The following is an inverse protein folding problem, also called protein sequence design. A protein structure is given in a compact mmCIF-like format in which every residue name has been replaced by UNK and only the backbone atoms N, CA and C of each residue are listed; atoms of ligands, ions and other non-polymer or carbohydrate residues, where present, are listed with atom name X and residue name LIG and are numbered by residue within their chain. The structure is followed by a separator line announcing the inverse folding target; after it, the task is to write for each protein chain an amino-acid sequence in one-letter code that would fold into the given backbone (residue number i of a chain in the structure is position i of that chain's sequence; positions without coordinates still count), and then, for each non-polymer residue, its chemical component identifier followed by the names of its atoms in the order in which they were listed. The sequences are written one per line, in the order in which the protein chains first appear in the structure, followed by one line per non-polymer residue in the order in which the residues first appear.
data_IF_029427676768
#
_entry.id   IF_029427676768
#
_cell.length_a   1.000
_cell.length_b   1.000
_cell.length_c   1.000
_cell.angle_alpha   90.00
_cell.angle_beta   90.00
_cell.angle_gamma   90.00
#
_symmetry.space_group_name_H-M   'P 1'
#
loop_
_entity.id
_entity.type
_entity.pdbx_description
1 polymer ?
#
# COMPACT_ATOMS: atom_id res chain seq x y z
N UNK A 1 -16.49 13.26 92.58
CA UNK A 1 -15.23 12.62 91.68
C UNK A 1 -16.14 12.96 90.62
N UNK A 2 -15.70 13.19 89.30
CA UNK A 2 -15.84 13.64 87.86
C UNK A 2 -15.41 12.99 87.07
N UNK A 3 -15.86 11.94 86.37
CA UNK A 3 -15.23 11.38 85.24
C UNK A 3 -15.59 11.75 83.73
N UNK A 4 -14.20 12.32 83.31
CA UNK A 4 -14.61 12.67 81.96
C UNK A 4 -14.24 11.59 80.63
N UNK A 5 -15.71 11.59 79.91
CA UNK A 5 -15.68 10.94 79.10
C UNK A 5 -15.37 11.99 77.68
N UNK A 6 -14.09 11.14 77.07
CA UNK A 6 -13.71 12.13 75.66
C UNK A 6 -14.52 11.00 74.23
N UNK A 7 -15.14 11.52 73.72
CA UNK A 7 -15.55 11.55 72.42
C UNK A 7 -14.20 11.01 70.92
N UNK A 8 -14.39 10.22 70.53
CA UNK A 8 -13.47 9.77 69.30
C UNK A 8 -14.28 10.31 68.67
N UNK A 9 -13.97 11.16 67.80
CA UNK A 9 -14.43 11.34 65.94
C UNK A 9 -13.49 10.89 65.13
N UNK A 10 -13.94 9.47 64.82
CA UNK A 10 -13.22 8.90 63.70
C UNK A 10 -13.66 9.81 62.21
N UNK A 11 -12.91 10.25 61.63
CA UNK A 11 -12.89 10.92 60.28
C UNK A 11 -12.80 9.63 58.92
N UNK A 12 -13.76 9.13 58.14
CA UNK A 12 -13.23 8.34 57.72
C UNK A 12 -13.36 8.98 55.93
N UNK A 13 -11.53 8.66 56.27
CA UNK A 13 -11.20 9.14 54.67
C UNK A 13 -11.92 8.18 53.53
N UNK A 14 -12.92 8.20 52.78
CA UNK A 14 -12.99 7.45 51.69
C UNK A 14 -12.25 7.63 50.49
N UNK A 15 -11.46 7.18 50.12
CA UNK A 15 -10.62 7.25 49.16
C UNK A 15 -11.34 7.25 47.79
N UNK A 16 -11.56 7.94 47.01
CA UNK A 16 -12.29 7.78 45.77
C UNK A 16 -11.17 7.43 44.77
N UNK A 17 -10.59 5.63 44.64
CA UNK A 17 -9.95 5.65 43.45
C UNK A 17 -10.91 5.59 42.06
N UNK A 18 -10.48 6.14 41.58
CA UNK A 18 -11.00 6.92 40.23
C UNK A 18 -10.70 5.55 38.98
N UNK A 19 -10.98 4.84 38.90
CA UNK A 19 -10.37 3.96 37.65
C UNK A 19 -9.92 4.62 36.65
N UNK A 20 -9.43 5.14 36.12
CA UNK A 20 -9.31 5.25 34.77
C UNK A 20 -9.17 3.98 33.94
N UNK A 21 -10.41 3.83 33.21
CA UNK A 21 -10.66 3.26 32.61
C UNK A 21 -8.94 3.66 31.18
N UNK A 22 -8.55 2.85 31.24
CA UNK A 22 -7.56 2.74 30.19
C UNK A 22 -8.06 2.32 28.61
N UNK A 23 -8.26 3.79 27.66
CA UNK A 23 -8.96 3.29 26.74
C UNK A 23 -7.83 2.26 25.84
N UNK A 24 -9.01 1.12 26.00
CA UNK A 24 -7.84 0.17 24.87
C UNK A 24 -7.45 1.06 23.66
N UNK A 25 -6.06 1.07 23.26
CA UNK A 25 -6.05 1.90 22.09
C UNK A 25 -6.77 0.95 21.18
N UNK A 26 -7.10 1.32 20.61
CA UNK A 26 -7.64 0.57 19.06
C UNK A 26 -6.67 -0.20 18.31
N UNK A 27 -6.81 -1.58 18.00
CA UNK A 27 -5.43 -2.55 17.62
C UNK A 27 -5.37 -2.31 16.55
N UNK A 28 -4.01 -1.43 15.50
CA UNK A 28 -4.10 -0.71 14.38
C UNK A 28 -4.30 -1.65 13.31
N UNK A 29 -4.03 -3.39 13.44
CA UNK A 29 -4.58 -4.09 12.24
C UNK A 29 -5.62 -4.80 12.50
N UNK A 30 -6.51 -4.52 13.33
CA UNK A 30 -7.93 -4.77 13.07
C UNK A 30 -8.56 -3.58 12.92
N UNK A 31 -7.98 -2.22 12.20
CA UNK A 31 -8.97 -1.36 11.68
C UNK A 31 -8.49 -0.95 10.04
N UNK A 32 -9.59 0.01 9.59
CA UNK A 32 -9.32 0.03 8.52
C UNK A 32 -9.04 1.81 8.50
N UNK A 33 -8.52 2.84 8.44
CA UNK A 33 -8.37 4.08 8.51
C UNK A 33 -8.73 4.70 7.41
N UNK A 34 -9.77 5.77 6.98
CA UNK A 34 -10.48 6.05 5.56
C UNK A 34 -9.23 6.44 4.68
N UNK A 35 -9.70 6.35 3.33
CA UNK A 35 -9.08 6.71 2.36
C UNK A 35 -8.65 7.98 2.40
N UNK A 36 -7.22 8.50 2.44
CA UNK A 36 -6.72 9.88 2.58
C UNK A 36 -7.18 10.80 1.11
N UNK A 37 -6.71 11.71 1.12
CA UNK A 37 -7.04 13.04 0.19
C UNK A 37 -5.65 13.36 -0.42
N UNK A 38 -5.55 13.17 -1.52
CA UNK A 38 -4.29 13.95 -2.19
C UNK A 38 -4.53 15.03 -2.17
N UNK A 39 -2.92 15.92 -1.95
CA UNK A 39 -2.91 17.19 -2.12
C UNK A 39 -3.37 17.76 -3.57
N UNK A 40 -2.64 19.25 -3.58
CA UNK A 40 -2.91 19.90 -4.50
C UNK A 40 -2.15 19.69 -6.04
N UNK A 41 -2.65 19.08 -6.38
CA UNK A 41 -1.32 18.39 -7.50
C UNK A 41 -0.17 19.84 -8.40
N UNK A 42 0.40 19.15 -8.68
CA UNK A 42 1.38 20.61 -9.47
C UNK A 42 0.72 20.45 -11.07
N UNK A 43 0.67 19.25 -11.65
CA UNK A 43 -0.08 18.29 -12.75
C UNK A 43 -0.60 17.04 -12.48
N UNK A 44 -2.09 17.19 -12.77
CA UNK A 44 -2.75 15.84 -13.03
C UNK A 44 -3.55 15.61 -14.64
N UNK A 45 -3.68 15.03 -14.90
CA UNK A 45 -4.57 14.36 -16.15
C UNK A 45 -4.57 12.87 -16.61
N UNK A 46 -4.75 12.75 -17.36
CA UNK A 46 -4.76 11.69 -18.44
C UNK A 46 -3.77 11.38 -19.35
N UNK A 47 -3.10 10.28 -19.26
CA UNK A 47 -1.97 9.64 -20.26
C UNK A 47 -2.39 8.85 -21.25
N UNK A 48 -2.41 9.01 -22.78
CA UNK A 48 -2.67 8.28 -23.22
C UNK A 48 -1.34 6.71 -23.56
N UNK A 49 -1.83 5.76 -22.39
CA UNK A 49 -0.86 4.43 -22.85
C UNK A 49 -1.48 3.71 -22.97
N UNK A 50 -1.16 2.66 -24.00
CA UNK A 50 -1.31 0.87 -23.96
C UNK A 50 -3.06 0.97 -24.63
N UNK A 51 -3.42 1.74 -25.12
CA UNK A 51 -5.03 2.09 -25.79
C UNK A 51 -5.96 2.40 -24.73
N UNK A 52 -5.63 3.17 -23.51
CA UNK A 52 -5.99 3.52 -22.42
C UNK A 52 -6.02 4.45 -21.96
N UNK A 53 -6.88 5.05 -21.28
CA UNK A 53 -6.59 6.74 -20.45
C UNK A 53 -6.07 6.25 -19.24
N UNK A 54 -4.78 6.24 -19.04
CA UNK A 54 -4.28 6.19 -17.41
C UNK A 54 -4.48 7.57 -16.66
N UNK A 55 -5.40 7.87 -15.63
CA UNK A 55 -4.96 8.68 -14.83
C UNK A 55 -3.85 8.97 -13.98
N UNK A 56 -3.23 10.18 -13.98
CA UNK A 56 -1.74 10.53 -13.04
C UNK A 56 -2.10 11.80 -12.15
N UNK A 57 -1.07 11.75 -11.36
CA UNK A 57 -1.29 13.40 -10.55
C UNK A 57 0.48 13.60 -9.95
N UNK A 58 1.02 14.48 -10.51
CA UNK A 58 2.35 14.77 -10.27
C UNK A 58 2.57 15.88 -8.75
N UNK A 59 3.46 15.47 -8.04
CA UNK A 59 3.43 16.65 -6.92
C UNK A 59 5.18 16.38 -6.89
N UNK A 60 5.72 17.82 -6.27
CA UNK A 60 7.00 18.01 -5.97
C UNK A 60 7.98 18.15 -7.56
N UNK A 61 9.37 18.19 -6.66
CA UNK A 61 10.61 18.38 -7.35
C UNK A 61 10.96 17.59 -7.23
N UNK A 62 12.30 16.70 -8.03
CA UNK A 62 13.41 16.37 -7.70
C UNK A 62 13.80 14.53 -8.15
N UNK A 63 14.35 13.65 -7.19
CA UNK A 63 14.67 12.58 -7.76
C UNK A 63 12.55 11.99 -8.17
N UNK A 64 12.72 11.11 -9.14
CA UNK A 64 11.32 11.13 -9.20
C UNK A 64 10.93 9.55 -8.67
N UNK A 65 10.01 9.69 -7.82
CA UNK A 65 8.91 8.44 -7.21
C UNK A 65 7.71 8.36 -7.76
N UNK A 66 7.63 6.92 -8.23
CA UNK A 66 6.22 6.15 -8.58
C UNK A 66 6.03 5.40 -7.56
N UNK A 67 4.26 6.08 -7.20
CA UNK A 67 3.50 4.94 -6.41
C UNK A 67 2.68 4.18 -6.57
N UNK A 68 2.42 3.52 -6.67
CA UNK A 68 1.83 2.21 -7.19
C UNK A 68 0.69 1.23 -5.93
N UNK A 69 -0.65 1.81 -6.54
CA UNK A 69 -1.28 1.44 -5.28
C UNK A 69 -1.63 -0.33 -5.78
N UNK A 70 -2.57 -0.89 -4.37
CA UNK A 70 -2.98 -2.48 -4.79
C UNK A 70 -4.36 -2.25 -5.45
N UNK A 71 -4.89 -3.67 -5.41
CA UNK A 71 -6.08 -4.28 -6.35
C UNK A 71 -7.01 -3.59 -5.97
N UNK A 72 -8.25 -3.51 -6.36
CA UNK A 72 -9.50 -2.45 -6.29
C UNK A 72 -9.33 -1.32 -5.78
N UNK A 73 -7.84 -0.58 -4.77
CA UNK A 73 -7.97 0.71 -4.70
C UNK A 73 -7.77 1.41 -6.07
N UNK A 74 -6.96 2.67 -5.07
CA UNK A 74 -6.79 4.08 -6.35
C UNK A 74 -5.58 4.55 -5.68
N UNK A 75 -4.77 5.74 -6.43
CA UNK A 75 -4.09 7.16 -5.97
C UNK A 75 -4.69 7.41 -4.55
N UNK A 76 -5.70 7.82 -4.23
CA UNK A 76 -5.68 8.81 -2.92
C UNK A 76 -5.26 8.08 -2.14
N UNK A 77 -5.01 6.31 -2.06
CA UNK A 77 -4.98 5.91 -0.61
C UNK A 77 -2.97 6.04 -0.42
N UNK A 78 -2.47 6.86 -1.37
CA UNK A 78 -1.15 7.53 -1.30
C UNK A 78 -1.06 8.99 -0.49
N UNK A 79 -1.56 9.56 -0.23
CA UNK A 79 -2.52 11.29 0.05
C UNK A 79 -1.50 11.13 1.40
N UNK A 80 -1.39 10.91 2.13
CA UNK A 80 -0.55 10.78 3.60
C UNK A 80 1.01 10.72 3.32
N UNK A 81 1.69 10.00 2.38
CA UNK A 81 3.14 9.37 1.67
C UNK A 81 3.46 10.79 0.93
N UNK A 82 2.51 11.22 -0.18
CA UNK A 82 2.50 11.99 -1.03
C UNK A 82 2.59 13.49 -0.19
N UNK A 83 1.54 13.87 0.64
CA UNK A 83 1.69 15.11 1.66
C UNK A 83 3.48 14.98 2.25
N UNK A 84 4.27 14.24 2.74
CA UNK A 84 5.01 14.09 3.33
C UNK A 84 6.40 14.24 2.41
N UNK A 85 5.95 13.83 1.51
CA UNK A 85 7.59 13.11 0.52
C UNK A 85 7.33 14.62 -0.67
N UNK A 86 6.43 15.19 -1.12
CA UNK A 86 6.67 16.03 -2.25
C UNK A 86 7.49 17.27 -1.41
N UNK A 87 8.00 17.21 -0.57
CA UNK A 87 9.13 18.59 -0.53
C UNK A 87 10.31 17.66 -0.90
N UNK A 88 10.41 16.77 -0.92
CA UNK A 88 11.71 15.99 -1.27
C UNK A 88 12.32 15.79 -2.76
N UNK A 89 11.16 15.11 -3.11
CA UNK A 89 10.78 14.18 -4.17
C UNK A 89 9.89 14.64 -5.63
N UNK A 90 9.98 14.17 -6.66
CA UNK A 90 9.37 14.28 -7.90
C UNK A 90 8.06 13.12 -7.91
N UNK A 91 7.15 13.07 -6.97
CA UNK A 91 5.88 11.91 -6.82
C UNK A 91 5.03 11.95 -7.93
N UNK A 92 4.97 10.81 -8.16
CA UNK A 92 4.29 10.34 -9.39
C UNK A 92 2.82 9.60 -8.84
N UNK A 93 1.72 9.14 -8.77
CA UNK A 93 0.76 8.74 -8.46
C UNK A 93 -0.11 8.39 -9.72
N UNK A 94 -0.65 6.85 -9.61
CA UNK A 94 -1.87 6.93 -10.93
C UNK A 94 -2.50 6.04 -10.81
N UNK A 95 -3.66 5.75 -11.11
CA UNK A 95 -4.73 4.95 -10.72
C UNK A 95 -4.59 3.76 -11.75
N UNK A 96 -4.34 2.79 -11.33
CA UNK A 96 -4.11 1.56 -12.57
C UNK A 96 -4.96 1.28 -13.77
N UNK A 97 -4.60 0.81 -14.49
CA UNK A 97 -5.78 0.42 -15.66
C UNK A 97 -7.24 -0.53 -15.18
N UNK A 98 -8.13 0.17 -15.36
CA UNK A 98 -9.91 -0.16 -14.63
C UNK A 98 -9.85 -0.05 -12.94
N UNK A 99 -9.02 0.67 -12.82
CA UNK A 99 -9.00 1.47 -11.23
C UNK A 99 -9.22 2.81 -10.96
N UNK A 100 -9.97 3.22 -10.22
CA UNK A 100 -10.22 4.49 -9.93
C UNK A 100 -10.58 5.55 -11.15
N UNK A 101 -9.82 6.27 -11.71
CA UNK A 101 -10.42 7.23 -12.72
C UNK A 101 -9.84 6.84 -14.05
N UNK A 102 -9.49 5.46 -14.28
CA UNK A 102 -8.21 4.92 -15.17
C UNK A 102 -9.25 4.15 -16.12
N UNK A 103 -9.38 4.32 -17.64
CA UNK A 103 -10.07 3.37 -18.05
C UNK A 103 -9.18 2.07 -18.15
N UNK A 104 -10.33 0.96 -18.84
CA UNK A 104 -9.67 -0.51 -19.47
C UNK A 104 -9.88 -0.59 -20.86
N UNK A 105 -9.39 -1.50 -21.30
CA UNK A 105 -9.83 -2.05 -22.91
C UNK A 105 -10.53 -3.28 -22.56
N UNK A 106 -10.73 -4.23 -23.62
CA UNK A 106 -11.03 -5.52 -23.57
C UNK A 106 -10.20 -6.97 -23.06
N UNK A 107 -8.64 -6.46 -23.13
CA UNK A 107 -7.85 -7.12 -22.56
C UNK A 107 -7.84 -8.14 -21.44
N UNK A 108 -7.62 -8.56 -21.02
CA UNK A 108 -7.54 -9.49 -19.65
C UNK A 108 -6.51 -8.61 -18.88
N UNK A 109 -6.69 -8.91 -17.36
CA UNK A 109 -5.70 -7.90 -16.56
C UNK A 109 -4.63 -8.99 -16.33
N UNK A 110 -3.16 -8.21 -16.30
CA UNK A 110 -2.01 -9.13 -16.29
C UNK A 110 -0.83 -8.42 -15.71
N UNK A 111 -0.19 -8.47 -14.89
CA UNK A 111 1.09 -7.83 -14.37
C UNK A 111 1.94 -7.12 -15.10
N UNK A 112 1.97 -7.79 -16.35
CA UNK A 112 3.14 -7.34 -17.26
C UNK A 112 2.79 -6.31 -18.13
N UNK A 113 1.11 -6.58 -18.42
CA UNK A 113 0.29 -5.22 -19.30
C UNK A 113 0.13 -4.31 -18.19
N UNK A 114 -0.15 -4.58 -16.77
CA UNK A 114 -0.04 -3.10 -15.88
C UNK A 114 1.45 -2.23 -15.61
N UNK A 115 2.78 -3.45 -15.52
CA UNK A 115 4.11 -3.07 -16.00
C UNK A 115 4.08 -2.13 -17.19
N UNK A 116 4.07 -2.47 -18.38
CA UNK A 116 3.99 -1.77 -19.77
C UNK A 116 3.11 -0.36 -19.32
N UNK A 117 2.13 -0.12 -18.70
CA UNK A 117 1.56 1.13 -18.42
C UNK A 117 1.56 2.43 -17.39
N UNK A 118 2.44 1.28 -16.70
CA UNK A 118 3.59 2.42 -15.72
C UNK A 118 4.59 2.75 -16.75
N UNK A 119 5.61 1.48 -17.66
CA UNK A 119 6.79 2.05 -18.21
C UNK A 119 6.23 3.23 -19.49
N UNK A 120 5.02 3.08 -20.02
CA UNK A 120 4.00 3.94 -21.04
C UNK A 120 3.74 5.41 -20.32
N UNK A 121 3.67 5.04 -18.96
CA UNK A 121 3.16 6.64 -18.51
C UNK A 121 4.65 7.55 -17.95
N UNK A 122 5.69 6.36 -17.72
CA UNK A 122 7.40 7.57 -17.45
C UNK A 122 7.46 7.56 -18.62
N UNK A 123 6.80 7.22 -19.42
CA UNK A 123 7.62 7.80 -21.18
C UNK A 123 6.82 9.27 -21.56
N UNK A 124 5.47 8.91 -21.64
CA UNK A 124 4.74 10.31 -21.28
C UNK A 124 5.03 10.82 -20.39
N UNK A 125 5.69 10.83 -19.49
CA UNK A 125 6.25 12.19 -18.77
C UNK A 125 7.38 12.66 -18.74
N UNK A 126 8.53 11.62 -19.77
CA UNK A 126 9.70 11.71 -19.47
C UNK A 126 10.63 11.57 -18.21
N UNK A 127 10.33 10.27 -17.75
CA UNK A 127 10.56 9.83 -16.54
C UNK A 127 11.70 8.48 -17.14
N UNK A 128 13.09 8.80 -17.53
CA UNK A 128 13.67 7.69 -17.35
C UNK A 128 13.76 6.90 -16.90
N UNK A 129 13.98 6.92 -15.57
CA UNK A 129 14.28 6.11 -14.55
C UNK A 129 13.70 6.39 -13.28
N UNK A 130 12.98 5.70 -12.34
CA UNK A 130 12.23 6.17 -11.75
C UNK A 130 12.86 4.93 -10.15
N UNK A 131 12.46 5.24 -8.90
CA UNK A 131 11.80 4.35 -7.78
C UNK A 131 10.49 4.55 -7.83
N UNK A 132 10.06 2.97 -7.58
CA UNK A 132 9.23 2.50 -7.46
C UNK A 132 8.49 2.17 -5.83
N UNK A 133 7.64 3.23 -5.32
CA UNK A 133 6.95 2.12 -3.69
C UNK A 133 5.91 1.68 -4.58
N UNK A 134 5.53 0.43 -4.18
CA UNK A 134 4.14 -0.55 -4.87
C UNK A 134 3.77 -1.05 -2.87
N UNK A 135 2.29 -1.20 -3.36
CA UNK A 135 1.53 -1.83 -2.37
C UNK A 135 0.38 -2.85 -2.99
N UNK A 136 0.82 -4.55 -2.27
CA UNK A 136 0.16 -5.17 -3.02
C UNK A 136 -0.11 -5.77 -4.36
N UNK A 137 -0.74 -5.65 -5.46
CA UNK A 137 -0.62 -5.64 -6.86
C UNK A 137 0.17 -4.52 -7.59
N UNK A 138 0.79 -3.28 -7.11
CA UNK A 138 1.62 -2.35 -7.20
C UNK A 138 2.85 -2.49 -6.96
N UNK A 139 3.22 -3.22 -5.61
CA UNK A 139 4.34 -3.98 -5.53
C UNK A 139 4.79 -5.17 -6.60
N UNK A 140 3.54 -6.02 -7.29
CA UNK A 140 3.62 -7.17 -7.98
C UNK A 140 4.23 -6.56 -9.11
N UNK A 141 3.75 -5.12 -9.32
CA UNK A 141 4.05 -4.70 -11.15
C UNK A 141 4.87 -4.06 -10.47
N UNK A 142 5.75 -3.56 -9.50
CA UNK A 142 7.18 -3.32 -9.42
C UNK A 142 8.02 -4.19 -9.06
N UNK A 143 7.98 -5.32 -9.01
CA UNK A 143 8.45 -6.56 -8.97
C UNK A 143 8.47 -7.30 -10.76
N UNK A 144 7.79 -6.62 -11.27
CA UNK A 144 8.07 -7.19 -12.91
C UNK A 144 8.52 -6.55 -13.79
N UNK A 145 8.41 -5.05 -13.30
CA UNK A 145 9.66 -4.34 -14.04
C UNK A 145 10.98 -4.70 -13.38
N UNK A 146 11.18 -4.89 -12.53
CA UNK A 146 12.41 -5.18 -11.66
C UNK A 146 13.18 -6.27 -12.52
N UNK A 147 12.26 -7.56 -13.04
CA UNK A 147 12.98 -8.79 -13.49
C UNK A 147 12.98 -8.13 -15.04
N UNK A 148 12.21 -7.56 -15.65
CA UNK A 148 11.85 -7.49 -17.44
C UNK A 148 12.27 -6.12 -17.95
N UNK A 149 12.58 -4.87 -16.83
CA UNK A 149 13.14 -3.44 -17.38
C UNK A 149 14.01 -3.02 -16.32
N UNK A 150 14.59 -3.62 -15.24
CA UNK A 150 15.73 -2.90 -14.28
C UNK A 150 16.77 -2.04 -15.07
N UNK A 151 16.88 -1.42 -15.98
CA UNK A 151 17.06 0.12 -16.77
C UNK A 151 15.94 1.41 -15.99
N UNK A 152 14.78 0.64 -16.20
CA UNK A 152 13.95 1.93 -16.01
C UNK A 152 13.59 2.32 -14.49
N UNK A 153 13.90 0.96 -13.92
CA UNK A 153 13.87 1.21 -12.27
C UNK A 153 15.21 1.50 -11.64
N UNK A 154 14.86 2.72 -10.71
CA UNK A 154 16.23 2.75 -9.74
C UNK A 154 16.43 2.20 -8.37
N UNK A 155 15.20 1.76 -7.76
CA UNK A 155 15.27 1.08 -6.56
C UNK A 155 13.46 0.55 -6.42
N UNK A 156 13.25 -0.57 -5.90
CA UNK A 156 12.03 -0.87 -5.83
C UNK A 156 11.62 -1.23 -4.02
N UNK A 157 10.94 -0.25 -3.58
CA UNK A 157 10.09 -0.57 -2.50
C UNK A 157 8.70 -1.58 -2.43
N UNK A 158 8.93 -2.81 -2.20
CA UNK A 158 7.86 -4.26 -2.07
C UNK A 158 6.75 -4.17 -1.33
N UNK A 159 6.07 -3.21 -0.93
CA UNK A 159 5.17 -3.59 0.48
C UNK A 159 3.86 -4.70 -0.02
N UNK A 160 4.13 -5.73 1.32
CA UNK A 160 2.66 -6.78 0.82
C UNK A 160 2.73 -7.27 -0.48
N UNK A 161 3.94 -7.50 -1.12
CA UNK A 161 3.71 -8.30 -2.51
C UNK A 161 3.43 -10.03 -2.16
N UNK A 162 3.08 -10.56 -3.35
CA UNK A 162 2.99 -12.01 -3.66
C UNK A 162 4.11 -12.05 -4.76
N UNK A 163 4.85 -13.66 -5.00
CA UNK A 163 5.27 -14.01 -6.33
C UNK A 163 4.38 -15.36 -6.77
N UNK A 164 3.62 -15.96 -6.17
CA UNK A 164 2.46 -16.68 -7.17
C UNK A 164 1.44 -16.38 -5.85
N UNK A 165 0.39 -17.07 -6.33
CA UNK A 165 -1.33 -17.17 -6.12
C UNK A 165 -1.11 -18.02 -4.80
N UNK A 166 -0.47 -18.91 -4.70
CA UNK A 166 0.02 -19.59 -3.78
C UNK A 166 0.45 -18.95 -2.30
N UNK A 167 0.87 -17.76 -2.84
CA UNK A 167 1.42 -16.85 -1.45
C UNK A 167 0.66 -16.04 -0.92
N UNK A 168 -0.62 -16.03 -1.45
CA UNK A 168 -1.98 -15.03 -0.73
C UNK A 168 -2.48 -16.19 0.44
N UNK A 169 -2.95 -15.36 1.43
CA UNK A 169 -4.14 -16.15 2.62
C UNK A 169 -5.53 -16.33 2.00
N UNK A 170 -6.28 -16.79 2.87
CA UNK A 170 -7.49 -16.55 2.83
C UNK A 170 -8.09 -15.71 3.19
N UNK A 171 -8.57 -14.27 2.60
CA UNK A 171 -8.89 -13.12 3.74
C UNK A 171 -10.34 -12.95 3.70
N UNK A 172 -10.96 -13.95 3.08
CA UNK A 172 -12.67 -14.15 3.36
C UNK A 172 -13.34 -13.98 4.85
N UNK A 173 -12.62 -14.22 5.74
CA UNK A 173 -12.83 -13.95 7.18
C UNK A 173 -11.89 -13.05 8.38
N UNK A 174 -11.18 -12.40 7.07
CA UNK A 174 -10.94 -10.60 7.82
C UNK A 174 -11.88 -9.76 7.77
N UNK A 175 -11.79 -9.21 9.41
CA UNK A 175 -13.40 -8.05 9.08
C UNK A 175 -12.19 -6.53 8.36
N UNK A 176 -10.69 -6.52 8.27
CA UNK A 176 -10.56 -5.21 7.93
C UNK A 176 -10.48 -6.00 6.05
N UNK A 177 -10.06 -6.31 5.52
CA UNK A 177 -10.19 -6.93 4.42
C UNK A 177 -11.89 -6.50 3.90
N UNK A 178 -12.65 -7.35 4.42
CA UNK A 178 -14.29 -7.06 4.05
C UNK A 178 -14.52 -5.52 4.24
N UNK A 179 -13.91 -5.01 5.41
CA UNK A 179 -14.19 -3.27 5.00
C UNK A 179 -13.64 -2.62 3.95
N UNK A 180 -12.30 -3.04 3.66
CA UNK A 180 -11.92 -2.75 2.51
C UNK A 180 -12.35 -2.69 1.23
N UNK A 181 -12.67 -3.96 1.04
CA UNK A 181 -13.54 -4.38 -0.53
C UNK A 181 -14.61 -3.37 -0.67
N UNK A 182 -15.90 -3.18 0.42
CA UNK A 182 -17.20 -2.80 0.59
C UNK A 182 -16.67 -1.01 0.51
N UNK A 183 -15.58 -0.48 0.83
CA UNK A 183 -15.02 0.97 0.57
C UNK A 183 -14.99 0.77 -0.76
N UNK A 184 -13.89 -0.03 -1.08
CA UNK A 184 -13.35 0.12 -2.72
C UNK A 184 -14.62 0.42 -3.48
N UNK A 185 -15.53 -0.72 -3.38
CA UNK A 185 -16.86 -0.69 -4.23
C UNK A 185 -17.64 0.75 -4.19
N UNK A 186 -17.21 1.74 -2.97
CA UNK A 186 -18.04 3.09 -2.82
C UNK A 186 -16.94 4.04 -3.74
N UNK A 187 -15.43 3.60 -3.44
CA UNK A 187 -14.56 4.86 -4.34
C UNK A 187 -14.86 4.13 -5.69
N UNK A 188 -14.85 3.10 -6.39
CA UNK A 188 -15.43 2.84 -7.59
C UNK A 188 -16.04 3.87 -8.17
N UNK A 189 -17.38 3.15 -7.40
CA UNK A 189 -18.81 3.93 -8.46
C UNK A 189 -18.75 5.68 -8.66
N UNK A 190 -17.59 6.14 -7.42
CA UNK A 190 -17.74 7.42 -7.54
C UNK A 190 -16.17 8.28 -8.01
N UNK A 191 -15.39 7.11 -8.46
CA UNK A 191 -14.40 7.85 -9.33
C UNK A 191 -13.97 6.82 -10.65
N UNK A 192 -14.75 6.38 -11.61
CA UNK A 192 -14.44 5.54 -12.14
C UNK A 192 -15.62 6.34 -13.28
N UNK A 193 -14.95 5.84 -14.77
CA UNK A 193 -15.78 6.18 -15.65
C UNK A 193 -17.20 5.05 -15.86
N UNK A 194 -16.71 4.67 -15.82
CA UNK A 194 -17.68 3.26 -15.68
C UNK A 194 -18.34 2.23 -14.47
N UNK A 195 -18.96 3.70 -13.64
CA UNK A 195 -19.35 3.10 -12.28
C UNK A 195 -20.05 1.95 -12.54
N UNK A 196 -20.84 1.62 -13.27
CA UNK A 196 -22.14 0.65 -12.95
C UNK A 196 -21.09 -0.92 -13.49
N UNK A 197 -19.93 -0.85 -13.67
CA UNK A 197 -19.25 -2.18 -13.88
C UNK A 197 -18.34 -2.43 -13.10
N UNK A 198 -18.79 -2.00 -11.89
CA UNK A 198 -17.88 -2.50 -10.60
C UNK A 198 -17.38 -4.83 -10.63
N UNK A 199 -18.84 -4.96 -10.91
CA UNK A 199 -18.78 -6.59 -10.64
C UNK A 199 -18.53 -6.98 -11.46
N UNK A 200 -17.92 -6.59 -12.91
CA UNK A 200 -17.41 -7.10 -13.87
C UNK A 200 -15.79 -6.92 -14.15
N UNK A 201 -15.59 -5.76 -13.20
CA UNK A 201 -13.94 -5.60 -13.18
C UNK A 201 -13.72 -6.37 -12.03
N UNK A 202 -14.08 -6.37 -10.56
CA UNK A 202 -13.44 -7.34 -9.68
C UNK A 202 -13.03 -8.69 -10.04
N UNK A 203 -14.50 -8.86 -11.02
CA UNK A 203 -14.24 -10.59 -11.50
C UNK A 203 -13.36 -10.97 -12.44
N UNK A 204 -12.68 -9.88 -13.06
CA UNK A 204 -11.72 -9.69 -14.27
C UNK A 204 -10.34 -9.57 -13.24
N UNK A 205 -10.15 -8.86 -12.51
CA UNK A 205 -9.41 -8.71 -11.47
C UNK A 205 -8.90 -10.20 -10.48
N UNK A 206 -10.14 -10.82 -9.95
CA UNK A 206 -10.21 -12.06 -9.73
C UNK A 206 -9.44 -13.30 -10.45
N UNK A 207 -10.03 -13.07 -11.85
CA UNK A 207 -8.99 -14.19 -12.46
C UNK A 207 -8.01 -14.34 -12.99
N UNK A 208 -7.41 -12.62 -12.48
CA UNK A 208 -5.63 -12.43 -12.58
C UNK A 208 -5.14 -13.14 -11.36
N UNK A 209 -5.75 -12.60 -10.13
CA UNK A 209 -5.12 -13.00 -8.59
C UNK A 209 -5.01 -14.79 -8.41
N UNK A 210 -6.35 -15.29 -9.33
CA UNK A 210 -6.39 -16.87 -9.21
C UNK A 210 -5.04 -17.12 -10.08
N UNK A 211 -4.46 -16.81 -11.19
CA UNK A 211 -3.87 -17.70 -12.03
C UNK A 211 -2.29 -16.55 -12.21
N UNK A 212 -1.67 -15.48 -11.11
CA UNK A 212 -1.07 -14.75 -11.63
C UNK A 212 -0.66 -13.93 -10.35
N UNK A 213 0.84 -13.66 -9.77
CA UNK A 213 1.86 -13.73 -10.48
C UNK A 213 2.73 -15.37 -10.57
N UNK A 214 3.29 -15.47 -11.08
CA UNK A 214 3.88 -16.70 -11.39
C UNK A 214 5.68 -16.24 -11.56
N UNK A 215 6.10 -15.89 -10.65
CA UNK A 215 7.52 -14.90 -11.00
C UNK A 215 8.25 -16.31 -10.20
N UNK A 216 9.51 -16.62 -11.20
CA UNK A 216 10.39 -18.12 -10.95
C UNK A 216 11.34 -17.36 -9.94
N UNK A 217 12.10 -18.72 -9.29
CA UNK A 217 13.35 -18.43 -8.47
C UNK A 217 14.26 -17.73 -9.46
N UNK A 218 14.55 -18.09 -10.40
CA UNK A 218 15.62 -17.49 -11.74
C UNK A 218 15.20 -15.94 -12.05
N UNK A 219 13.91 -15.46 -12.09
CA UNK A 219 14.01 -14.22 -12.35
C UNK A 219 13.97 -13.59 -11.24
N UNK A 220 13.76 -14.20 -9.92
CA UNK A 220 14.26 -13.26 -8.52
C UNK A 220 15.72 -13.15 -8.57
N UNK A 221 16.46 -14.35 -8.97
CA UNK A 221 17.84 -14.06 -9.17
C UNK A 221 18.74 -13.10 -9.60
N UNK A 222 17.64 -12.81 -10.83
CA UNK A 222 18.11 -11.78 -12.00
C UNK A 222 18.08 -10.65 -11.61
N UNK A 223 17.26 -10.18 -10.76
CA UNK A 223 16.79 -8.79 -10.19
C UNK A 223 18.15 -8.07 -9.62
N UNK A 224 18.81 -6.79 -9.99
CA UNK A 224 19.55 -6.35 -10.00
C UNK A 224 19.88 -4.78 -9.22
N UNK A 225 18.56 -4.31 -9.28
CA UNK A 225 18.27 -3.30 -9.08
C UNK A 225 17.87 -3.81 -6.86
N UNK A 226 18.80 -2.45 -5.86
CA UNK A 226 18.46 -2.57 -4.86
C UNK A 226 16.59 -2.84 -5.01
N UNK A 227 16.30 -3.66 -4.12
CA UNK A 227 14.95 -4.35 -3.32
C UNK A 227 14.45 -4.45 -2.14
N UNK A 228 13.97 -3.29 -1.47
CA UNK A 228 13.19 -4.03 -0.12
C UNK A 228 12.27 -4.45 -0.19
N UNK A 229 11.87 -5.91 0.37
CA UNK A 229 10.65 -7.02 0.67
C UNK A 229 10.13 -5.95 1.81
N UNK A 230 8.94 -5.95 1.93
CA UNK A 230 8.64 -5.13 3.02
C UNK A 230 7.12 -6.06 3.11
N UNK A 231 6.75 -5.87 4.80
CA UNK A 231 5.72 -6.65 4.90
C UNK A 231 5.57 -6.60 6.23
N UNK A 232 3.95 -6.10 6.63
CA UNK A 232 3.80 -5.99 7.96
C UNK A 232 3.54 -7.23 8.90
N UNK A 233 3.49 -7.06 10.49
CA UNK A 233 3.32 -8.15 11.17
C UNK A 233 2.04 -9.33 11.17
N UNK A 234 1.52 -8.40 10.87
CA UNK A 234 -0.28 -8.71 11.17
C UNK A 234 -1.29 -8.68 9.62
N UNK A 235 -0.21 -8.67 8.50
CA UNK A 235 -0.62 -8.96 7.19
C UNK A 235 -1.75 -10.04 6.68
N UNK A 236 -2.84 -9.51 6.92
CA UNK A 236 -3.95 -10.85 6.70
C UNK A 236 -3.71 -11.64 5.23
N UNK A 237 -3.07 -11.10 3.97
CA UNK A 237 -3.35 -10.92 3.16
C UNK A 237 -2.12 -11.77 2.50
N UNK A 238 -1.07 -12.04 2.64
CA UNK A 238 0.07 -12.11 2.34
C UNK A 238 0.38 -13.28 2.83
N UNK A 239 0.92 -14.42 3.01
CA UNK A 239 1.55 -15.41 3.72
C UNK A 239 2.95 -14.95 4.22
N UNK A 240 3.44 -14.90 5.28
CA UNK A 240 4.77 -14.74 5.65
C UNK A 240 5.90 -15.69 5.21
N UNK A 241 5.93 -16.67 4.82
CA UNK A 241 6.45 -18.15 3.85
C UNK A 241 6.67 -16.90 2.42
N UNK A 242 6.03 -16.40 2.13
CA UNK A 242 5.88 -15.90 0.63
C UNK A 242 7.07 -14.66 0.29
N UNK A 243 6.65 -14.01 1.53
CA UNK A 243 7.07 -12.58 2.05
C UNK A 243 8.85 -13.29 1.90
N UNK A 244 9.57 -13.84 2.64
CA UNK A 244 10.50 -14.83 3.23
C UNK A 244 10.99 -15.20 1.81
N UNK A 245 10.46 -15.84 1.68
CA UNK A 245 11.20 -16.69 -0.27
C UNK A 245 11.60 -15.84 -1.22
N UNK A 246 10.84 -14.45 -1.59
CA UNK A 246 11.09 -13.55 -1.99
C UNK A 246 12.19 -12.78 -1.39
N UNK A 247 12.35 -12.30 -0.04
CA UNK A 247 13.50 -12.36 0.24
C UNK A 247 14.40 -12.90 -0.23
N UNK A 248 14.54 -14.57 0.36
CA UNK A 248 16.13 -15.12 0.04
C UNK A 248 16.71 -16.09 -1.19
N UNK A 249 15.32 -15.25 -2.16
CA UNK A 249 15.86 -15.17 -3.59
C UNK A 249 16.52 -14.24 -4.01
N UNK A 250 16.14 -12.95 -4.49
CA UNK A 250 16.34 -11.89 -4.68
C UNK A 250 18.14 -10.99 -4.09
N UNK A 251 19.00 -11.48 -4.71
CA UNK A 251 20.25 -11.12 -4.39
C UNK A 251 20.18 -9.32 -3.59
N UNK A 252 21.15 -9.09 -2.47
CA UNK A 252 20.97 -8.32 -2.28
C UNK A 252 19.79 -7.31 -1.72
N UNK A 253 18.69 -8.04 -1.54
CA UNK A 253 17.33 -7.56 -0.82
C UNK A 253 17.41 -6.87 0.67
N UNK A 254 16.74 -6.42 0.69
CA UNK A 254 16.65 -5.87 2.27
C UNK A 254 14.93 -6.65 2.70
N UNK A 255 14.93 -7.17 4.11
CA UNK A 255 13.91 -7.47 4.58
C UNK A 255 13.42 -6.46 5.68
N UNK A 256 12.30 -5.83 5.70
CA UNK A 256 10.81 -4.98 6.43
C UNK A 256 10.33 -5.77 7.05
N UNK A 257 9.98 -5.83 8.58
CA UNK A 257 8.71 -6.44 9.23
C UNK A 257 7.92 -5.17 9.75
N UNK A 258 6.99 -4.53 9.51
CA UNK A 258 6.40 -3.73 10.09
C UNK A 258 6.07 -4.03 10.99
N UNK A 259 6.14 -3.77 12.48
CA UNK A 259 5.20 -4.24 13.71
C UNK A 259 4.08 -3.55 14.18
N UNK A 260 2.71 -4.46 14.40
CA UNK A 260 1.73 -3.85 14.75
C UNK A 260 0.74 -3.10 13.53
N UNK A 261 0.43 -3.66 12.46
CA UNK A 261 0.13 -2.83 11.39
C UNK A 261 -0.12 -4.15 10.86
N UNK A 262 -1.31 -4.13 9.27
CA UNK A 262 -1.47 -5.29 8.46
C UNK A 262 -1.01 -4.70 7.57
N UNK A 263 -1.89 -5.66 6.22
CA UNK A 263 -2.15 -5.18 4.79
C UNK A 263 -2.13 -3.66 4.59
N UNK A 264 -2.57 -2.85 5.23
CA UNK A 264 -2.92 -1.05 4.82
C UNK A 264 -2.37 -0.70 6.02
N UNK A 265 -0.85 -1.03 6.65
CA UNK A 265 0.17 -0.46 7.30
C UNK A 265 -0.01 1.16 7.19
N UNK A 266 0.70 1.43 5.42
CA UNK A 266 0.26 3.26 5.33
C UNK A 266 -0.75 3.61 5.59
N UNK A 267 -1.90 3.14 6.09
CA UNK A 267 -2.81 4.01 6.69
C UNK A 267 -2.79 4.13 7.80
N UNK A 268 -2.50 2.55 8.95
CA UNK A 268 -2.41 2.59 9.86
C UNK A 268 -1.81 3.40 10.66
N UNK A 269 -0.30 2.62 10.11
CA UNK A 269 0.70 4.21 10.88
C UNK A 269 1.28 4.90 9.63
N UNK A 270 0.94 5.80 9.15
CA UNK A 270 1.24 6.64 7.85
C UNK A 270 2.64 7.62 8.48
N UNK A 271 2.80 7.81 9.24
CA UNK A 271 4.27 8.01 10.29
C UNK A 271 5.28 7.12 9.74
N UNK A 272 5.25 6.17 10.63
CA UNK A 272 6.04 4.95 10.47
C UNK A 272 6.71 4.81 9.23
N UNK A 273 5.54 4.50 8.40
CA UNK A 273 5.41 3.81 7.30
C UNK A 273 6.21 5.01 5.90
N UNK A 274 5.91 6.34 6.27
CA UNK A 274 6.69 7.26 5.28
C UNK A 274 8.08 7.22 5.80
N UNK A 275 8.31 7.46 6.95
CA UNK A 275 10.13 7.31 7.59
C UNK A 275 10.46 6.18 6.73
N UNK A 276 10.08 4.69 6.91
CA UNK A 276 10.36 3.83 6.42
C UNK A 276 10.91 3.41 4.73
N UNK A 277 9.86 4.81 4.21
CA UNK A 277 10.01 4.45 2.65
C UNK A 277 11.07 5.64 2.49
N UNK A 278 10.92 6.77 2.99
CA UNK A 278 12.04 7.81 2.79
C UNK A 278 13.69 7.19 3.60
N UNK A 279 13.46 6.26 4.35
CA UNK A 279 15.20 6.09 4.74
C UNK A 279 15.46 5.05 3.13
N UNK A 280 14.16 4.36 2.95
CA UNK A 280 14.50 3.66 1.62
C UNK A 280 15.11 4.19 0.62
N UNK A 281 14.50 5.50 0.37
CA UNK A 281 15.05 5.93 -0.72
C UNK A 281 16.03 7.17 -0.96
N UNK A 282 16.48 7.26 0.68
CA UNK A 282 17.98 8.19 1.14
C UNK A 282 19.26 7.03 1.22
N UNK A 283 18.87 5.68 0.98
CA UNK A 283 20.11 4.60 0.72
C UNK A 283 20.42 4.98 -0.76
N UNK A 284 21.81 4.58 -0.78
CA UNK A 284 22.81 4.48 -2.07
C UNK A 284 22.80 3.70 -2.94
#
# INVERSE_FOLDING_TARGET
MQRWLAALVAFGLVAHVALSGAAHAETPWLTLPPTPTLPKAMQSGYAPVNRIKLWYAEFGKGAPVIFLHGGLSNANYWGHQVRALEGEYRIVVMDSRGHGRSTRDARPFGYDLMADDVLGLMDYLRIPKAAIVGWSDGAIVGLDIAIHHPERLSKLFAFAANSDPSGVADIAHSPVFNAFIAHAEKEYVALSPTPREYKGFVDQIGKMWETQPHFTEAQFRGIAVPVWIVDADHDEAIKRANTLYMFDHIPGAELLIQPGVSHFSFLQDPAQFTADVRHFLEQR
#
